data_IF_383060994655
#
_entry.id   IF_383060994655
#
_cell.length_a   1.000
_cell.length_b   1.000
_cell.length_c   1.000
_cell.angle_alpha   90.00
_cell.angle_beta   90.00
_cell.angle_gamma   90.00
#
_symmetry.space_group_name_H-M   'P 1'
#
loop_
_entity.id
_entity.type
_entity.pdbx_description
1 polymer ?
#
# COMPACT_ATOMS: atom_id res chain seq x y z
N UNK A 1 11.25 5.51 0.73
CA UNK A 1 11.64 7.12 0.92
C UNK A 1 10.35 7.75 0.27
N UNK A 2 9.83 9.03 0.50
CA UNK A 2 8.86 9.60 -0.33
C UNK A 2 9.63 10.16 -1.87
N UNK A 3 10.68 9.91 -1.75
CA UNK A 3 10.87 10.13 -3.19
C UNK A 3 10.28 8.97 -4.18
N UNK A 4 10.53 7.58 -3.60
CA UNK A 4 10.08 6.12 -3.95
C UNK A 4 8.54 6.48 -4.47
N UNK A 5 7.75 6.57 -3.12
CA UNK A 5 6.12 6.93 -3.18
C UNK A 5 5.89 7.63 -4.64
N UNK A 6 6.59 9.15 -4.36
CA UNK A 6 6.07 10.07 -5.92
C UNK A 6 6.70 9.48 -7.42
N UNK A 7 7.33 8.72 -7.43
CA UNK A 7 8.41 8.41 -8.12
C UNK A 7 7.03 7.02 -9.01
N UNK A 8 6.73 6.22 -8.17
CA UNK A 8 5.44 5.12 -8.31
C UNK A 8 4.57 5.75 -8.58
N UNK A 9 4.00 7.05 -8.05
CA UNK A 9 2.67 7.68 -8.45
C UNK A 9 3.06 8.36 -9.74
N UNK A 10 3.94 8.86 -9.93
CA UNK A 10 4.01 9.33 -11.77
C UNK A 10 4.11 8.34 -12.59
N UNK A 11 4.73 7.10 -12.59
CA UNK A 11 4.80 6.22 -13.38
C UNK A 11 3.80 5.22 -13.99
N UNK A 12 2.73 5.38 -12.41
CA UNK A 12 1.46 4.64 -12.59
C UNK A 12 0.66 5.00 -13.09
N UNK A 13 0.41 6.48 -12.56
CA UNK A 13 -0.56 7.58 -12.84
C UNK A 13 -0.87 7.96 -14.44
N UNK A 14 0.20 7.31 -15.23
CA UNK A 14 -0.05 7.45 -16.26
C UNK A 14 -1.19 6.43 -16.98
N UNK A 15 -1.46 5.53 -16.20
CA UNK A 15 -1.69 4.05 -16.88
C UNK A 15 -3.53 4.01 -16.40
N UNK A 16 -3.25 4.62 -15.03
CA UNK A 16 -3.84 4.19 -13.68
C UNK A 16 -4.47 5.01 -12.65
N UNK A 17 -5.79 4.90 -12.29
CA UNK A 17 -6.25 6.31 -11.20
C UNK A 17 -5.40 5.62 -9.43
N UNK A 18 -4.85 6.34 -8.88
CA UNK A 18 -4.10 5.70 -7.93
C UNK A 18 -4.58 6.54 -6.77
N UNK A 19 -4.99 5.64 -5.57
CA UNK A 19 -5.42 6.03 -3.95
C UNK A 19 -3.96 5.95 -3.63
N UNK A 20 -3.62 6.84 -3.02
CA UNK A 20 -2.53 7.14 -1.89
C UNK A 20 -2.86 7.15 -0.68
N UNK A 21 -3.26 5.83 0.28
CA UNK A 21 -3.15 5.56 1.76
C UNK A 21 -2.23 5.69 2.57
N UNK A 22 -2.02 6.95 3.36
CA UNK A 22 -0.91 7.62 4.30
C UNK A 22 -1.27 7.80 5.11
N UNK A 23 -0.64 7.93 6.39
CA UNK A 23 -1.16 8.46 7.60
C UNK A 23 -0.03 9.79 7.96
N UNK A 24 1.34 9.76 6.43
CA UNK A 24 1.94 11.13 7.04
C UNK A 24 1.16 12.01 5.99
N UNK A 25 1.19 13.28 6.68
CA UNK A 25 0.78 14.16 6.28
C UNK A 25 1.93 14.47 4.67
N UNK A 26 1.30 14.53 3.73
CA UNK A 26 2.07 14.38 2.21
C UNK A 26 1.79 15.90 1.64
N UNK A 27 3.12 16.96 1.60
CA UNK A 27 2.76 18.41 1.27
C UNK A 27 1.81 18.57 0.08
N UNK A 28 0.71 19.19 -0.19
CA UNK A 28 -0.49 19.27 -1.26
C UNK A 28 0.43 19.81 -2.23
N UNK A 29 1.61 20.76 -2.56
CA UNK A 29 1.74 21.46 -3.64
C UNK A 29 2.31 20.32 -4.46
N UNK A 30 2.46 19.49 -4.45
CA UNK A 30 3.27 18.21 -5.38
C UNK A 30 2.09 17.79 -6.29
N UNK A 31 2.48 18.31 -7.74
CA UNK A 31 1.44 17.46 -8.30
C UNK A 31 1.12 15.77 -8.75
N UNK A 32 0.52 15.36 -7.47
CA UNK A 32 0.76 13.89 -7.55
C UNK A 32 -0.49 13.66 -8.39
N UNK A 33 -0.57 12.62 -9.08
CA UNK A 33 -1.50 11.54 -9.76
C UNK A 33 -2.65 10.96 -9.12
N UNK A 34 -2.54 11.25 -7.88
CA UNK A 34 -3.26 10.09 -6.42
C UNK A 34 -4.30 11.20 -5.87
N UNK A 35 -5.35 10.39 -5.71
CA UNK A 35 -6.15 10.88 -4.10
C UNK A 35 -5.84 10.43 -3.27
N UNK A 36 -5.91 11.23 -1.74
CA UNK A 36 -5.39 11.21 -0.52
C UNK A 36 -6.70 11.51 0.04
N UNK A 37 -7.52 10.14 0.91
CA UNK A 37 -8.44 10.27 1.77
C UNK A 37 -7.64 11.14 2.85
N UNK A 38 -8.65 12.04 3.28
CA UNK A 38 -7.89 12.81 4.67
C UNK A 38 -9.14 12.07 6.03
N UNK A 39 -8.24 11.26 6.74
CA UNK A 39 -8.47 11.18 7.83
C UNK A 39 -9.50 9.95 7.92
N UNK A 40 -9.26 9.09 6.95
CA UNK A 40 -10.38 7.12 7.11
C UNK A 40 -9.53 6.46 7.99
N UNK A 41 -10.86 6.17 8.61
CA UNK A 41 -10.65 4.95 9.62
C UNK A 41 -10.23 3.38 9.50
N UNK A 42 -9.99 2.99 9.88
CA UNK A 42 -9.55 1.38 9.57
C UNK A 42 -10.48 0.66 9.30
N UNK A 43 -12.15 1.17 9.04
CA UNK A 43 -12.86 0.30 8.15
C UNK A 43 -13.04 1.30 6.71
N UNK A 44 -12.77 2.21 6.87
CA UNK A 44 -12.66 3.31 5.65
C UNK A 44 -11.33 2.59 4.64
N UNK A 45 -10.59 2.49 5.48
CA UNK A 45 -9.33 1.78 4.75
C UNK A 45 -9.04 0.58 4.21
N UNK A 46 -10.44 0.05 5.06
CA UNK A 46 -9.98 -1.82 4.05
C UNK A 46 -11.73 -1.19 3.36
N UNK A 47 -12.65 -0.63 3.39
CA UNK A 47 -13.63 -0.33 2.17
C UNK A 47 -13.07 0.13 0.76
N UNK A 48 -11.85 1.23 1.41
CA UNK A 48 -10.98 1.61 0.00
C UNK A 48 -10.40 0.28 -0.49
N UNK A 49 -9.46 -0.28 0.32
CA UNK A 49 -9.04 -1.89 -0.49
C UNK A 49 -10.01 -2.90 -1.04
N UNK A 50 -11.15 -2.64 -0.51
CA UNK A 50 -12.15 -3.19 -1.34
C UNK A 50 -13.07 -3.43 -2.81
N UNK A 51 -12.61 -1.65 -2.67
CA UNK A 51 -13.30 -1.22 -4.43
C UNK A 51 -12.49 -0.88 -4.82
N UNK A 52 -10.58 -1.06 -4.97
CA UNK A 52 -9.51 -0.93 -5.84
C UNK A 52 -9.55 -2.12 -6.37
N UNK A 53 -9.35 -2.31 -7.43
CA UNK A 53 -8.34 -3.67 -8.38
C UNK A 53 -7.24 -4.46 -8.28
N UNK A 54 -6.52 -3.46 -7.63
CA UNK A 54 -5.38 -3.75 -7.23
C UNK A 54 -4.43 -3.19 -5.76
N UNK A 55 -4.13 -3.52 -5.42
CA UNK A 55 -3.13 -3.22 -3.94
C UNK A 55 -1.49 -2.86 -3.96
N UNK A 56 -1.00 -1.97 -4.27
CA UNK A 56 0.72 -2.66 -4.14
C UNK A 56 1.03 -0.75 -2.40
N UNK A 57 1.53 -1.99 -2.34
CA UNK A 57 2.46 -1.37 -0.61
C UNK A 57 3.71 -1.79 -0.29
N UNK A 58 3.64 -2.12 1.41
CA UNK A 58 5.00 -2.72 1.66
C UNK A 58 4.08 -3.89 3.04
N UNK A 59 5.13 -3.94 3.83
CA UNK A 59 4.61 -4.44 4.98
C UNK A 59 3.80 -3.82 5.71
N UNK A 60 3.02 -4.28 5.73
CA UNK A 60 1.55 -3.11 7.00
C UNK A 60 0.35 -3.91 6.46
N UNK A 61 -0.23 -3.30 7.94
CA UNK A 61 -2.29 -3.96 7.77
C UNK A 61 -2.59 -3.80 6.19
N UNK A 62 -1.84 -3.40 5.31
CA UNK A 62 -2.86 -3.00 3.90
C UNK A 62 -2.89 -4.42 3.09
N UNK A 63 -1.75 -5.16 3.43
CA UNK A 63 -1.64 -6.48 3.00
C UNK A 63 -2.48 -7.08 3.25
N UNK A 64 -2.18 -7.50 4.47
CA UNK A 64 -3.50 -8.58 5.55
C UNK A 64 -4.87 -8.16 4.82
N UNK A 65 -5.61 -6.94 4.76
CA UNK A 65 -6.75 -6.72 3.97
C UNK A 65 -6.89 -7.12 2.69
N UNK A 66 -5.77 -6.80 2.20
CA UNK A 66 -5.78 -7.72 0.31
C UNK A 66 -5.85 -9.07 0.41
N UNK A 67 -4.82 -9.31 1.40
CA UNK A 67 -5.44 -11.30 1.25
C UNK A 67 -7.01 -11.50 1.85
N UNK A 68 -7.14 -10.80 2.81
CA UNK A 68 -8.53 -11.24 3.56
C UNK A 68 -9.56 -10.74 2.37
N UNK A 69 -9.10 -9.79 1.24
CA UNK A 69 -10.42 -9.48 0.21
C UNK A 69 -10.46 -10.26 -1.12
N UNK A 70 -9.35 -11.17 -0.83
CA UNK A 70 -9.02 -11.62 -2.34
C UNK A 70 -8.42 -10.58 -3.63
N UNK A 71 -7.69 -9.52 -3.42
CA UNK A 71 -7.21 -8.31 -3.70
C UNK A 71 -6.16 -9.05 -4.28
N UNK A 72 -5.85 -9.14 -5.69
CA UNK A 72 -4.47 -9.58 -6.21
C UNK A 72 -3.67 -8.24 -5.67
N UNK A 73 -2.26 -8.39 -5.35
CA UNK A 73 -1.73 -7.09 -4.96
C UNK A 73 -0.06 -7.50 -5.11
N UNK A 74 0.75 -6.51 -5.10
CA UNK A 74 2.34 -6.58 -4.64
C UNK A 74 2.46 -5.73 -3.28
N UNK A 75 3.47 -6.63 -2.92
CA UNK A 75 3.85 -6.45 -1.35
C UNK A 75 5.85 -6.35 -1.84
N UNK A 76 6.26 -4.75 -1.31
CA UNK A 76 7.71 -4.87 -0.67
C UNK A 76 8.27 -5.18 0.49
N UNK A 77 8.54 -5.87 0.29
CA UNK A 77 9.02 -6.63 1.83
C UNK A 77 10.29 -6.10 2.15
N UNK A 78 11.22 -5.63 2.88
CA UNK A 78 12.51 -5.18 3.08
C UNK A 78 13.52 -5.51 4.47
N UNK A 79 12.77 -5.00 5.73
CA UNK A 79 13.32 -5.17 7.08
C UNK A 79 12.99 -6.50 7.94
N UNK A 80 11.65 -7.16 7.17
CA UNK A 80 11.02 -8.36 7.74
C UNK A 80 11.15 -9.69 6.88
N UNK A 81 10.84 -10.40 6.92
CA UNK A 81 10.83 -12.01 6.50
C UNK A 81 9.81 -12.65 5.66
N UNK A 82 9.57 -12.11 4.40
CA UNK A 82 8.24 -12.49 3.67
C UNK A 82 7.76 -13.77 3.85
N UNK A 83 8.15 -14.84 4.14
CA UNK A 83 7.78 -15.75 4.80
C UNK A 83 6.86 -16.10 6.25
N UNK A 84 6.91 -14.90 7.23
CA UNK A 84 6.38 -14.59 8.08
C UNK A 84 5.67 -14.12 8.28
N UNK A 85 5.08 -12.94 7.17
CA UNK A 85 4.71 -11.57 7.29
C UNK A 85 3.81 -11.45 5.69
N UNK A 86 4.20 -12.44 5.26
CA UNK A 86 3.12 -11.95 3.79
C UNK A 86 3.00 -13.14 3.55
N UNK A 87 2.54 -13.25 1.99
CA UNK A 87 1.36 -14.18 1.58
C UNK A 87 2.35 -15.38 0.85
N UNK A 88 3.25 -15.92 0.36
CA UNK A 88 4.07 -16.64 -0.67
C UNK A 88 3.28 -17.57 -1.26
N UNK A 89 2.52 -18.42 -0.62
CA UNK A 89 1.41 -19.15 -1.21
C UNK A 89 -0.24 -18.63 -1.95
N UNK A 90 0.16 -17.19 -2.10
CA UNK A 90 -1.19 -16.73 -2.41
C UNK A 90 -0.68 -16.62 -3.46
N UNK A 91 -0.99 -17.05 -5.16
CA UNK A 91 -0.87 -17.14 -7.02
C UNK A 91 -1.14 -15.32 -7.00
N UNK A 92 -2.24 -15.03 -6.32
CA UNK A 92 -2.97 -13.52 -6.45
C UNK A 92 -1.56 -12.22 -5.78
N UNK A 93 -0.79 -13.12 -5.12
CA UNK A 93 0.18 -12.24 -4.80
C UNK A 93 1.62 -12.10 -5.27
N UNK A 94 2.74 -10.96 -5.48
CA UNK A 94 3.22 -10.83 -5.70
C UNK A 94 4.29 -9.99 -4.77
N UNK A 95 5.23 -10.60 -4.47
CA UNK A 95 6.26 -10.64 -3.24
C UNK A 95 7.40 -10.10 -3.60
N UNK A 96 8.03 -9.11 -3.26
CA UNK A 96 9.28 -8.67 -3.79
C UNK A 96 9.74 -8.36 -2.71
N UNK A 97 11.26 -9.10 -2.70
CA UNK A 97 12.16 -9.19 -1.48
C UNK A 97 12.79 -8.11 -1.75
N UNK A 98 13.63 -6.99 -1.19
CA UNK A 98 14.19 -6.45 -1.22
C UNK A 98 15.18 -5.73 -0.31
N UNK A 99 15.60 -6.96 0.13
CA UNK A 99 16.91 -7.28 1.07
C UNK A 99 17.94 -7.42 0.17
N UNK A 100 18.40 -5.97 0.53
CA UNK A 100 20.59 -6.36 -0.35
C UNK A 100 21.62 -7.22 0.67
N UNK A 101 20.60 -7.53 2.01
CA UNK A 101 22.12 -7.92 2.72
C UNK A 101 20.82 -9.16 3.77
N UNK A 102 21.92 -9.61 4.30
CA UNK A 102 20.99 -10.84 5.23
C UNK A 102 20.30 -10.00 6.06
N UNK A 103 18.99 -10.49 6.57
CA UNK A 103 18.08 -9.64 8.28
C UNK A 103 18.73 -10.25 9.06
N UNK A 104 18.73 -9.52 10.10
CA UNK A 104 19.09 -9.67 11.23
C UNK A 104 17.61 -9.65 12.21
N UNK A 105 17.40 -10.87 12.81
CA UNK A 105 15.78 -10.49 13.40
C UNK A 105 16.19 -9.85 14.56
N UNK A 106 15.74 -8.51 14.88
CA UNK A 106 16.02 -8.57 16.27
C UNK A 106 14.34 -7.76 16.49
N UNK A 107 13.99 -8.61 17.82
CA UNK A 107 12.53 -8.32 18.35
C UNK A 107 12.90 -6.96 18.93
N UNK A 108 13.30 -5.64 18.23
CA UNK A 108 13.46 -4.16 19.00
C UNK A 108 12.12 -3.73 19.39
N UNK A 109 10.59 -4.19 19.27
CA UNK A 109 9.92 -3.51 19.86
C UNK A 109 9.49 -4.23 21.30
N UNK A 110 10.79 -5.20 21.77
CA UNK A 110 10.18 -5.80 23.34
C UNK A 110 11.48 -4.87 23.72
N UNK A 111 12.55 -4.75 23.09
CA UNK A 111 13.86 -4.01 24.10
C UNK A 111 13.89 -2.93 24.39
N UNK A 112 12.82 -2.05 23.70
CA UNK A 112 12.83 -0.53 24.25
C UNK A 112 13.86 0.50 23.55
N UNK A 113 15.11 -0.30 22.47
CA UNK A 113 16.28 0.13 22.38
C UNK A 113 16.11 0.96 21.39
N UNK A 114 17.39 1.88 21.58
CA UNK A 114 17.07 3.65 20.32
C UNK A 114 17.59 3.01 19.23
N UNK A 115 16.45 3.78 18.46
CA UNK A 115 16.24 3.61 16.84
C UNK A 115 17.83 3.27 16.67
N UNK A 116 18.95 3.82 16.69
CA UNK A 116 20.22 3.54 16.81
C UNK A 116 20.56 2.33 15.96
N UNK A 117 20.25 0.98 16.43
CA UNK A 117 20.42 -0.32 15.73
C UNK A 117 19.83 -0.96 15.21
N UNK A 118 19.15 -0.15 14.18
CA UNK A 118 18.39 -0.36 12.77
C UNK A 118 19.04 -1.43 12.15
N UNK A 119 19.96 -2.69 12.19
CA UNK A 119 20.70 -3.40 11.57
C UNK A 119 20.09 -3.80 9.57
N UNK A 120 18.60 -3.34 9.39
CA UNK A 120 18.06 -3.40 8.50
C UNK A 120 17.54 -1.74 7.79
N UNK A 121 18.17 -1.33 8.21
CA UNK A 121 17.11 0.60 7.21
C UNK A 121 17.57 0.35 5.69
N UNK A 122 18.86 -0.14 5.20
CA UNK A 122 19.17 -0.07 3.84
C UNK A 122 18.20 -1.05 3.24
N UNK A 123 17.53 -1.97 3.69
CA UNK A 123 16.73 -3.14 3.21
C UNK A 123 15.41 -2.28 2.71
N UNK A 124 15.23 -0.79 2.97
CA UNK A 124 14.22 -0.40 3.36
C UNK A 124 13.95 0.51 1.67
N UNK A 125 15.39 1.10 1.33
CA UNK A 125 15.30 1.98 0.39
C UNK A 125 15.34 0.68 -1.05
N UNK A 126 14.67 1.62 -1.72
CA UNK A 126 14.23 0.48 -3.19
C UNK A 126 15.29 1.08 -3.91
N UNK A 127 16.06 -0.32 -4.83
CA UNK A 127 16.97 -0.19 -5.99
C UNK A 127 15.81 -0.03 -6.86
N UNK A 128 16.44 0.64 -8.22
CA UNK A 128 16.22 0.97 -9.27
C UNK A 128 15.53 -0.68 -10.17
N UNK A 129 16.05 -1.93 -9.91
CA UNK A 129 15.67 -2.86 -10.13
C UNK A 129 14.38 -3.32 -9.36
N UNK A 130 14.30 -3.06 -7.89
CA UNK A 130 12.54 -3.00 -7.19
C UNK A 130 11.94 -2.60 -7.44
N UNK A 131 12.24 -1.51 -7.95
CA UNK A 131 11.40 -0.41 -8.57
C UNK A 131 11.04 -1.17 -9.88
N UNK A 132 11.44 -1.34 -10.58
CA UNK A 132 11.14 -1.71 -12.12
C UNK A 132 10.45 -3.45 -12.08
N UNK A 133 10.77 -3.90 -10.73
CA UNK A 133 10.05 -4.84 -10.88
C UNK A 133 8.45 -4.76 -10.39
N UNK A 134 8.10 -3.91 -9.77
CA UNK A 134 7.21 -3.82 -8.54
C UNK A 134 6.09 -2.92 -10.11
N UNK A 135 6.24 -1.71 -10.25
CA UNK A 135 6.13 -1.42 -11.75
C UNK A 135 5.36 -2.60 -12.76
N UNK A 136 6.50 -3.40 -13.25
CA UNK A 136 6.30 -4.19 -14.03
C UNK A 136 4.94 -5.14 -13.70
N UNK A 137 5.23 -5.89 -12.31
CA UNK A 137 4.19 -6.47 -11.37
C UNK A 137 2.60 -5.88 -11.18
N UNK A 138 2.28 -4.64 -11.52
CA UNK A 138 1.10 -4.03 -11.66
C UNK A 138 0.86 -3.94 -12.79
N UNK A 139 1.58 -3.11 -13.43
CA UNK A 139 1.68 -3.64 -15.20
C UNK A 139 1.03 -5.18 -16.00
N UNK A 140 1.57 -6.35 -15.54
CA UNK A 140 1.53 -7.51 -15.90
C UNK A 140 0.01 -8.10 -15.36
N UNK A 141 -0.44 -7.71 -14.24
CA UNK A 141 -1.77 -8.03 -13.78
C UNK A 141 -2.60 -7.39 -13.94
N UNK A 142 -2.83 -6.00 -14.48
CA UNK A 142 -3.66 -4.95 -14.63
C UNK A 142 -4.25 -4.96 -16.23
N UNK A 143 -2.49 -4.86 -17.04
CA UNK A 143 -2.44 -4.25 -18.48
C UNK A 143 -2.26 -3.02 -18.55
N UNK A 144 -1.74 -2.58 -19.55
CA UNK A 144 -1.82 -0.83 -19.76
C UNK A 144 -2.85 -0.55 -20.79
N UNK A 145 -3.67 0.14 -20.09
CA UNK A 145 -4.85 0.86 -20.32
C UNK A 145 -4.10 1.85 -21.16
N UNK A 146 -4.37 2.17 -22.44
CA UNK A 146 -4.63 3.43 -23.80
C UNK A 146 -5.09 4.27 -23.56
N UNK A 147 -6.06 4.40 -21.98
CA UNK A 147 -7.11 5.40 -22.42
C UNK A 147 -6.68 6.46 -20.96
N UNK A 148 -6.71 7.67 -21.43
CA UNK A 148 -6.46 8.62 -20.01
C UNK A 148 -7.59 8.18 -18.54
N UNK A 149 -7.06 7.91 -17.45
CA UNK A 149 -7.30 7.48 -16.37
C UNK A 149 -8.64 8.68 -16.25
N UNK A 150 -9.74 8.37 -16.12
CA UNK A 150 -11.04 9.43 -15.46
C UNK A 150 -10.94 10.19 -14.09
N UNK A 151 -9.47 10.44 -14.12
CA UNK A 151 -10.47 11.73 -13.13
C UNK A 151 -11.03 12.19 -12.67
N UNK A 152 -11.83 11.19 -11.96
CA UNK A 152 -13.60 12.44 -12.03
C UNK A 152 -14.60 11.24 -11.30
N UNK A 153 -13.93 10.30 -10.50
CA UNK A 153 -14.75 9.84 -9.59
C UNK A 153 -14.30 10.87 -8.10
N UNK A 154 -15.84 11.08 -8.12
CA UNK A 154 -16.20 12.48 -7.20
C UNK A 154 -15.82 12.02 -5.78
N UNK A 155 -14.93 11.59 -5.31
CA UNK A 155 -14.40 11.12 -3.99
C UNK A 155 -15.51 11.78 -2.16
N UNK A 156 -16.09 12.99 -2.97
CA UNK A 156 -17.47 13.65 -2.17
C UNK A 156 -18.34 12.33 -1.99
N UNK A 157 -18.91 11.52 -2.64
CA UNK A 157 -19.43 10.41 -1.84
C UNK A 157 -18.89 9.67 -0.72
N UNK A 158 -17.70 9.99 -0.57
CA UNK A 158 -17.31 9.39 0.76
C UNK A 158 -17.46 9.81 1.95
N UNK A 159 -17.85 11.20 1.45
CA UNK A 159 -18.51 12.16 2.90
C UNK A 159 -19.16 11.74 3.59
N UNK A 160 -18.84 11.00 5.29
CA UNK A 160 -19.82 10.88 6.35
C UNK A 160 -21.29 10.59 6.27
N UNK A 161 -21.69 9.83 5.66
CA UNK A 161 -22.91 9.15 6.48
C UNK A 161 -22.45 8.74 8.03
N UNK A 162 -22.85 9.12 8.83
CA UNK A 162 -23.21 8.44 10.13
C UNK A 162 -23.62 6.85 10.13
N UNK A 163 -23.42 6.43 10.26
CA UNK A 163 -24.32 4.59 10.55
C UNK A 163 -25.22 5.14 11.41
N UNK A 164 -26.39 5.00 10.31
CA UNK A 164 -27.65 5.24 11.31
C UNK A 164 -27.48 3.81 12.48
N UNK A 165 -27.34 3.71 13.56
CA UNK A 165 -27.72 2.73 14.70
C UNK A 165 -28.88 2.46 14.54
N UNK A 166 -28.80 1.11 13.82
CA UNK A 166 -30.32 0.21 13.51
C UNK A 166 -30.40 -0.38 15.22
N UNK A 167 -30.83 0.34 16.51
CA UNK A 167 -30.86 0.25 17.84
C UNK A 167 -32.64 0.49 17.90
N UNK A 168 -33.66 -0.78 17.78
CA UNK A 168 -34.63 -0.74 17.51
C UNK A 168 -34.99 -2.27 17.61
N UNK A 169 -34.65 -3.04 18.57
CA UNK A 169 -35.71 -4.35 18.91
C UNK A 169 -36.40 -4.16 20.47
N UNK A 170 -37.13 -3.60 20.33
CA UNK A 170 -37.93 -4.17 21.48
C UNK A 170 -38.34 -5.45 21.77
N UNK A 171 -38.01 -5.77 23.04
CA UNK A 171 -38.59 -7.27 23.48
C UNK A 171 -39.41 -6.49 24.58
#
# INVERSE_FOLDING_TARGET
ELKDIFRTIEELSKDYAIILMSQIQIPVDQPMGAAIPDNASLLQWMGIINAVDYFLGCDSMGQHYAHALGKPATVVIGSTFPENISYPNNKDFTIIDNAKQTRTYQPFRITGDPVSERDNEDNMILTDETFEKMIKSVKNKLGTTSKNPIFGTNLSKFKNEPLKNKTGGKV
#
